data_IF_252564531401
#
_entry.id   IF_252564531401
#
_cell.length_a   1.000
_cell.length_b   1.000
_cell.length_c   1.000
_cell.angle_alpha   90.00
_cell.angle_beta   90.00
_cell.angle_gamma   90.00
#
_symmetry.space_group_name_H-M   'P 1'
#
loop_
_entity.id
_entity.type
_entity.pdbx_description
1 polymer ?
#
# COMPACT_ATOMS: atom_id res chain seq x y z
N UNK A 1 -16.52 -18.29 -4.59
CA UNK A 1 -15.88 -16.85 -4.74
C UNK A 1 -14.54 -16.71 -3.97
N UNK A 2 -13.62 -17.17 -4.16
CA UNK A 2 -12.63 -17.13 -3.00
C UNK A 2 -12.13 -15.33 -2.86
N UNK A 3 -12.72 -14.68 -1.75
CA UNK A 3 -11.65 -13.77 -1.59
C UNK A 3 -10.31 -13.70 -1.11
N UNK A 4 -9.76 -13.72 -2.04
CA UNK A 4 -8.05 -13.63 -2.27
C UNK A 4 -8.08 -12.25 -1.46
N UNK A 5 -7.07 -12.28 0.34
CA UNK A 5 -6.58 -11.40 1.33
C UNK A 5 -5.53 -10.59 0.58
N UNK A 6 -5.52 -9.89 -0.07
CA UNK A 6 -4.36 -8.84 -0.43
C UNK A 6 -3.31 -8.43 0.58
N UNK A 7 -2.55 -9.00 0.96
CA UNK A 7 -1.68 -7.70 2.05
C UNK A 7 -0.47 -7.43 1.53
N UNK A 8 -0.89 -5.95 1.43
CA UNK A 8 0.15 -5.06 1.41
C UNK A 8 0.94 -4.64 2.80
N UNK A 9 2.12 -4.59 2.68
CA UNK A 9 3.00 -4.21 3.38
C UNK A 9 3.81 -2.97 2.60
N UNK A 10 3.97 -1.94 3.27
CA UNK A 10 4.64 -0.53 3.25
C UNK A 10 6.03 -0.70 4.26
N UNK A 11 7.54 -1.33 3.36
CA UNK A 11 8.40 -1.19 3.76
C UNK A 11 9.50 0.36 4.07
N UNK A 12 9.61 1.29 5.03
CA UNK A 12 10.17 1.91 5.11
C UNK A 12 9.97 3.39 4.08
N UNK A 13 8.83 4.20 5.34
CA UNK A 13 8.81 5.71 4.31
C UNK A 13 9.59 6.52 5.13
N UNK A 14 9.98 7.39 4.93
CA UNK A 14 11.10 8.94 5.16
C UNK A 14 9.42 9.56 4.59
N UNK A 15 8.92 9.97 6.17
CA UNK A 15 8.15 11.00 5.98
C UNK A 15 8.98 12.51 6.47
N UNK A 16 8.69 13.22 5.40
CA UNK A 16 9.21 14.51 5.21
C UNK A 16 8.05 15.37 6.28
N UNK A 17 7.80 15.63 7.94
CA UNK A 17 7.26 16.30 8.31
C UNK A 17 7.27 17.95 8.60
N UNK A 18 6.95 18.60 7.37
CA UNK A 18 6.95 20.27 7.60
C UNK A 18 6.12 20.57 8.96
N UNK A 19 6.48 21.82 9.12
CA UNK A 19 6.02 22.38 10.43
C UNK A 19 4.70 22.21 11.02
N UNK A 20 4.67 22.03 12.17
CA UNK A 20 3.36 22.11 13.40
C UNK A 20 2.55 23.22 12.90
N UNK A 21 1.80 23.59 12.32
CA UNK A 21 0.65 24.46 12.03
C UNK A 21 0.33 24.91 14.06
N UNK A 22 0.13 26.59 14.43
CA UNK A 22 0.03 26.41 15.12
C UNK A 22 -1.39 26.11 15.71
N UNK A 23 -1.97 25.50 16.27
CA UNK A 23 -2.90 24.24 16.92
C UNK A 23 -3.17 23.07 16.85
N UNK A 24 -2.16 22.26 16.30
CA UNK A 24 -1.97 21.02 16.49
C UNK A 24 -2.21 20.62 14.73
N UNK A 25 -2.20 20.86 14.00
CA UNK A 25 -2.28 20.42 12.70
C UNK A 25 -0.86 20.21 11.97
N UNK A 26 -0.74 18.92 11.66
CA UNK A 26 0.47 18.84 10.67
C UNK A 26 -0.04 18.24 8.95
N UNK A 27 0.93 18.64 7.93
CA UNK A 27 0.82 17.95 6.91
C UNK A 27 2.04 17.26 6.63
N UNK A 28 2.18 16.04 5.95
CA UNK A 28 2.75 15.26 5.76
C UNK A 28 3.33 14.92 4.15
N UNK A 29 3.98 14.44 3.80
CA UNK A 29 4.41 13.89 2.31
C UNK A 29 5.65 12.76 2.52
N UNK A 30 5.64 11.61 1.90
CA UNK A 30 6.53 10.80 1.82
C UNK A 30 6.71 10.11 0.60
N UNK A 31 7.49 8.51 0.86
CA UNK A 31 7.80 7.52 -0.08
C UNK A 31 8.55 6.84 0.65
N UNK A 32 8.11 5.66 -0.06
CA UNK A 32 8.53 4.54 0.59
C UNK A 32 8.98 3.21 -0.57
N UNK A 33 9.12 1.74 -0.07
CA UNK A 33 8.88 0.60 -0.61
C UNK A 33 8.11 -0.20 -0.03
N UNK A 34 6.83 -0.50 -1.34
CA UNK A 34 5.91 -1.39 -0.71
C UNK A 34 6.43 -3.02 -1.42
N UNK A 35 5.33 -3.76 -0.84
CA UNK A 35 5.42 -5.46 -1.71
C UNK A 35 4.20 -5.87 -0.89
N UNK A 36 3.58 -6.76 -2.30
CA UNK A 36 2.25 -7.64 -2.31
C UNK A 36 2.74 -9.09 -2.05
N UNK A 37 2.13 -9.68 -0.70
CA UNK A 37 2.23 -10.90 0.10
C UNK A 37 0.66 -11.56 -0.89
N UNK A 38 0.28 -12.64 -1.21
CA UNK A 38 -0.40 -13.47 -0.84
C UNK A 38 -0.20 -14.80 -2.07
N UNK A 39 -0.97 -16.00 -2.10
CA UNK A 39 -0.56 -17.12 -1.97
C UNK A 39 0.26 -17.33 -2.91
N UNK A 40 -0.03 -16.67 -4.79
CA UNK A 40 0.96 -16.66 -5.89
C UNK A 40 2.40 -15.90 -5.72
N UNK A 41 1.97 -14.89 -5.05
CA UNK A 41 3.42 -14.07 -4.66
C UNK A 41 4.95 -14.69 -4.39
N UNK A 42 4.51 -15.66 -3.74
CA UNK A 42 5.37 -16.53 -3.79
C UNK A 42 6.43 -17.31 -4.49
N UNK A 43 5.52 -17.57 -6.20
CA UNK A 43 6.96 -17.34 -7.46
C UNK A 43 7.20 -16.06 -7.79
N UNK A 44 6.86 -15.08 -7.56
CA UNK A 44 8.24 -14.09 -7.85
C UNK A 44 8.88 -13.60 -6.98
N UNK A 45 10.17 -13.31 -7.24
CA UNK A 45 11.64 -13.29 -6.86
C UNK A 45 10.84 -12.10 -5.48
N UNK A 46 11.15 -12.08 -4.32
CA UNK A 46 11.41 -10.67 -3.44
C UNK A 46 11.59 -9.54 -4.50
N UNK A 47 13.11 -9.06 -4.72
CA UNK A 47 13.45 -7.98 -5.42
C UNK A 47 12.44 -7.67 -6.33
N UNK A 48 11.40 -8.46 -6.93
CA UNK A 48 10.90 -7.92 -7.99
C UNK A 48 9.35 -7.71 -8.00
N UNK A 49 8.97 -7.91 -6.58
CA UNK A 49 7.90 -7.34 -5.92
C UNK A 49 8.04 -6.23 -5.22
N UNK A 50 9.60 -5.21 -4.92
CA UNK A 50 9.26 -4.23 -4.51
C UNK A 50 9.23 -3.30 -5.53
N UNK A 51 8.00 -2.02 -5.13
CA UNK A 51 7.71 -1.32 -5.68
C UNK A 51 7.54 0.06 -4.66
N UNK A 52 8.16 1.01 -5.12
CA UNK A 52 7.76 2.39 -4.80
C UNK A 52 6.36 2.71 -4.18
N UNK A 53 6.12 3.26 -3.04
CA UNK A 53 4.96 3.81 -2.80
C UNK A 53 5.13 5.48 -2.08
N UNK A 54 3.97 6.28 -2.81
CA UNK A 54 3.67 8.07 -2.62
C UNK A 54 2.52 8.21 -1.72
N UNK A 55 2.67 8.95 -0.32
CA UNK A 55 1.45 9.45 0.04
C UNK A 55 1.90 11.02 0.06
N UNK A 56 0.60 11.19 0.86
CA UNK A 56 0.37 12.76 1.18
C UNK A 56 -0.77 12.86 2.07
N UNK A 57 -0.28 13.47 3.62
CA UNK A 57 -1.48 13.49 4.10
C UNK A 57 -1.90 14.72 5.10
N UNK A 58 -2.77 15.07 5.95
CA UNK A 58 -2.94 15.99 6.87
C UNK A 58 -3.84 15.65 8.07
N UNK A 59 -3.38 15.81 9.24
CA UNK A 59 -4.02 15.19 10.59
C UNK A 59 -3.87 16.48 11.50
N UNK A 60 -4.16 16.26 12.80
CA UNK A 60 -4.67 17.07 13.67
C UNK A 60 -4.20 15.95 15.25
N UNK A 61 -3.23 16.31 15.73
CA UNK A 61 -3.50 16.45 17.31
C UNK A 61 -4.71 16.67 18.04
N UNK A 62 -5.18 15.71 18.79
CA UNK A 62 -6.30 16.16 19.54
C UNK A 62 -5.69 16.27 20.99
N UNK A 63 -5.07 15.18 21.42
CA UNK A 63 -4.36 15.78 22.26
C UNK A 63 -2.54 15.63 22.78
N UNK A 64 -1.94 16.18 23.22
CA UNK A 64 -0.48 16.10 22.98
C UNK A 64 0.40 14.10 22.58
N UNK A 65 -0.76 12.91 23.21
CA UNK A 65 -0.31 11.65 22.69
C UNK A 65 -1.39 11.03 21.50
N UNK A 66 -2.51 11.59 21.15
CA UNK A 66 -3.12 11.00 19.67
C UNK A 66 -3.64 12.42 18.95
N UNK A 67 -3.24 11.46 17.96
CA UNK A 67 -3.86 12.46 16.62
C UNK A 67 -4.72 11.77 15.58
N UNK A 68 -5.51 12.46 15.11
CA UNK A 68 -5.95 11.81 13.72
C UNK A 68 -5.34 12.38 12.49
N UNK A 69 -5.22 11.77 11.51
CA UNK A 69 -4.84 11.63 10.08
C UNK A 69 -5.67 11.19 9.06
N UNK A 70 -5.52 11.45 7.95
CA UNK A 70 -6.37 11.55 6.73
C UNK A 70 -4.88 11.11 5.69
N UNK A 71 -5.03 10.19 4.87
CA UNK A 71 -3.81 9.90 3.95
C UNK A 71 -4.26 9.36 2.84
N UNK A 72 -3.94 9.81 1.30
CA UNK A 72 -3.84 9.84 0.23
C UNK A 72 -2.57 8.97 -0.14
N UNK A 73 -2.30 8.16 -0.85
CA UNK A 73 -1.31 6.89 -1.27
C UNK A 73 -1.63 6.22 -2.09
N UNK A 74 -0.66 5.39 -3.10
CA UNK A 74 -0.29 4.75 -3.30
C UNK A 74 0.71 4.68 -4.59
N UNK A 75 0.36 3.99 -5.66
CA UNK A 75 1.11 3.92 -7.31
C UNK A 75 0.84 2.73 -7.70
N UNK A 76 1.98 1.20 -7.86
CA UNK A 76 1.59 0.04 -7.95
C UNK A 76 2.30 -0.46 -7.21
N UNK A 77 1.58 -2.34 -7.33
CA UNK A 77 2.38 -3.10 -6.70
C UNK A 77 2.34 -4.19 -8.21
N UNK A 78 3.14 -4.96 -7.69
CA UNK A 78 3.91 -6.11 -8.58
C UNK A 78 3.87 -7.51 -8.27
N UNK A 79 3.27 -8.17 -8.81
CA UNK A 79 2.34 -9.76 -8.39
C UNK A 79 2.43 -10.77 -9.26
N UNK A 80 2.07 -11.52 -8.87
CA UNK A 80 1.90 -13.31 -9.59
C UNK A 80 0.18 -13.60 -9.39
N UNK A 81 -0.57 -13.82 -10.59
CA UNK A 81 -2.08 -14.47 -10.62
C UNK A 81 -1.65 -15.22 -11.04
N UNK A 82 -3.20 -15.94 -10.76
CA UNK A 82 -3.38 -17.61 -11.81
C UNK A 82 -4.70 -17.71 -12.60
N UNK A 83 -4.75 -18.33 -13.14
CA UNK A 83 -6.07 -18.79 -13.93
C UNK A 83 -7.30 -18.39 -13.93
N UNK A 84 -7.77 -17.48 -12.78
CA UNK A 84 -8.59 -16.89 -11.87
C UNK A 84 -8.78 -15.16 -12.48
N UNK A 85 -7.61 -14.94 -13.19
CA UNK A 85 -7.68 -13.45 -13.45
C UNK A 85 -7.81 -13.37 -15.04
N UNK A 86 -7.51 -12.16 -15.53
CA UNK A 86 -8.29 -11.56 -16.83
C UNK A 86 -7.43 -12.54 -17.98
N UNK A 87 -6.39 -13.77 -17.69
CA UNK A 87 -6.08 -14.68 -19.01
C UNK A 87 -5.92 -15.88 -18.51
N UNK A 88 -7.27 -16.38 -19.14
CA UNK A 88 -7.10 -18.20 -18.85
C UNK A 88 -6.47 -18.76 -19.68
N UNK A 89 -6.15 -19.69 -19.41
CA UNK A 89 -5.33 -20.73 -20.36
C UNK A 89 -6.97 -22.12 -20.84
N UNK A 90 -6.62 -21.90 -22.58
CA UNK A 90 -7.66 -23.74 -23.04
C UNK A 90 -6.94 -24.71 -22.86
N UNK A 91 -7.43 -25.42 -21.57
CA UNK A 91 -6.91 -26.69 -21.51
C UNK A 91 -6.91 -27.74 -22.65
N UNK A 92 -8.01 -27.67 -23.35
CA UNK A 92 -8.42 -28.29 -24.96
C UNK A 92 -7.45 -28.42 -25.81
N UNK A 93 -7.39 -27.26 -26.06
CA UNK A 93 -6.31 -26.47 -27.05
C UNK A 93 -4.90 -27.04 -26.60
N UNK A 94 -3.86 -26.56 -27.58
CA UNK A 94 -2.67 -26.26 -27.68
C UNK A 94 -1.90 -25.25 -26.74
N UNK A 95 -2.53 -25.42 -25.54
CA UNK A 95 -2.32 -24.32 -24.38
C UNK A 95 -2.74 -22.45 -24.91
N UNK A 96 -3.45 -22.42 -25.69
CA UNK A 96 -4.04 -21.12 -26.03
C UNK A 96 -4.14 -20.23 -25.28
N UNK A 97 -3.68 -18.67 -25.09
CA UNK A 97 -4.80 -18.15 -23.72
C UNK A 97 -5.99 -17.37 -24.32
N UNK A 98 -6.66 -17.51 -23.54
CA UNK A 98 -8.32 -16.82 -23.38
C UNK A 98 -8.38 -16.47 -22.28
N UNK A 99 -9.50 -15.31 -22.68
CA UNK A 99 -10.24 -14.96 -21.61
C UNK A 99 -11.01 -13.37 -21.61
N UNK A 100 -10.90 -12.72 -20.78
CA UNK A 100 -12.39 -11.28 -21.46
C UNK A 100 -10.60 -10.19 -21.87
N UNK A 101 -9.72 -10.65 -21.93
CA UNK A 101 -8.63 -9.98 -22.33
C UNK A 101 -7.55 -10.69 -22.84
N UNK A 102 -7.14 -9.79 -24.44
CA UNK A 102 -5.96 -10.50 -24.95
C UNK A 102 -4.75 -10.24 -24.39
N UNK A 103 -3.84 -10.87 -24.13
CA UNK A 103 -2.54 -10.63 -23.72
C UNK A 103 -0.97 -10.02 -24.39
N UNK A 104 -1.30 -9.93 -25.64
CA UNK A 104 -0.59 -9.72 -26.08
C UNK A 104 -0.77 -7.85 -26.45
N UNK A 105 -1.90 -7.72 -26.30
CA UNK A 105 -2.63 -6.40 -26.31
C UNK A 105 -2.16 -5.72 -25.50
N UNK A 106 -2.49 -6.52 -24.03
CA UNK A 106 -1.86 -6.07 -23.17
C UNK A 106 -0.57 -5.70 -22.40
N UNK A 107 0.24 -7.06 -23.58
CA UNK A 107 1.53 -6.48 -23.31
C UNK A 107 1.91 -7.55 -21.96
N UNK A 108 1.27 -8.87 -21.68
CA UNK A 108 1.03 -10.03 -20.98
C UNK A 108 1.61 -11.04 -20.93
N UNK A 109 2.61 -11.61 -20.48
CA UNK A 109 3.25 -13.07 -20.60
C UNK A 109 2.05 -13.75 -19.84
N UNK A 110 2.02 -15.03 -20.02
CA UNK A 110 1.07 -15.85 -19.56
C UNK A 110 1.93 -17.33 -19.69
N UNK A 111 2.33 -17.72 -18.44
CA UNK A 111 3.46 -19.13 -18.29
C UNK A 111 2.59 -20.20 -18.44
N UNK A 112 2.76 -21.76 -19.15
CA UNK A 112 2.44 -22.57 -19.00
C UNK A 112 1.95 -23.16 -17.87
N UNK A 113 2.07 -23.26 -16.52
CA UNK A 113 1.22 -23.39 -15.80
C UNK A 113 0.04 -22.22 -15.45
N UNK A 114 0.10 -21.09 -16.46
CA UNK A 114 -1.23 -20.61 -16.30
C UNK A 114 -0.94 -19.12 -15.51
N UNK A 115 0.04 -18.82 -14.95
CA UNK A 115 0.23 -17.77 -14.15
C UNK A 115 0.72 -16.77 -14.88
N UNK A 116 0.65 -15.38 -14.66
CA UNK A 116 1.17 -14.03 -15.27
C UNK A 116 1.40 -13.00 -14.00
N UNK A 117 2.50 -12.51 -14.92
CA UNK A 117 3.03 -11.30 -14.00
C UNK A 117 1.81 -9.95 -14.16
N UNK A 118 1.24 -9.73 -13.02
CA UNK A 118 0.07 -8.44 -13.03
C UNK A 118 1.01 -7.15 -12.64
N UNK A 119 0.72 -5.94 -12.50
CA UNK A 119 1.19 -4.63 -12.15
C UNK A 119 -0.50 -4.11 -11.97
N UNK A 120 -0.56 -3.96 -10.22
CA UNK A 120 -1.90 -3.07 -9.74
C UNK A 120 -1.19 -1.98 -9.36
N UNK A 121 -2.20 -1.31 -10.38
CA UNK A 121 -2.08 0.44 -10.07
C UNK A 121 -3.37 0.65 -8.98
N UNK A 122 -2.96 1.48 -7.77
CA UNK A 122 -3.99 2.16 -6.96
C UNK A 122 -3.58 3.03 -6.74
N UNK A 123 -5.01 3.69 -5.77
CA UNK A 123 -4.73 4.72 -4.82
C UNK A 123 -5.40 4.64 -3.48
N UNK A 124 -5.25 4.31 -2.30
CA UNK A 124 -6.06 4.47 -1.52
C UNK A 124 -5.71 5.43 -0.44
N UNK A 125 -7.09 5.63 0.15
CA UNK A 125 -7.22 7.22 0.89
C UNK A 125 -7.69 6.30 2.22
N UNK A 126 -7.34 6.44 3.50
CA UNK A 126 -7.44 6.40 4.28
C UNK A 126 -7.63 7.11 6.06
N UNK A 127 -8.36 6.61 7.24
CA UNK A 127 -8.03 7.87 8.53
C UNK A 127 -7.91 6.97 9.36
N UNK A 128 -6.88 7.95 9.54
CA UNK A 128 -6.10 6.62 11.01
C UNK A 128 -5.94 7.57 12.35
N UNK A 129 -6.11 6.50 13.02
CA UNK A 129 -5.82 7.34 14.84
C UNK A 129 -4.58 6.88 15.05
N UNK A 130 -3.60 7.76 15.44
CA UNK A 130 -1.89 8.04 15.65
C UNK A 130 -2.01 7.76 17.18
N UNK A 131 -0.96 7.25 17.79
CA UNK A 131 -0.20 6.79 18.81
C UNK A 131 1.35 7.54 18.75
N UNK A 132 1.27 8.63 19.91
CA UNK A 132 3.01 8.86 20.37
C UNK A 132 3.23 8.17 21.65
N UNK A 133 3.85 7.41 21.12
CA UNK A 133 4.43 6.68 22.36
C UNK A 133 5.38 6.85 23.66
N UNK A 134 5.74 8.15 23.36
CA UNK A 134 6.80 8.74 23.87
C UNK A 134 6.32 9.43 24.44
N UNK A 135 5.13 10.13 24.31
CA UNK A 135 4.30 10.79 25.07
C UNK A 135 3.54 10.34 26.02
N UNK A 136 3.11 8.97 25.05
CA UNK A 136 1.85 8.17 26.29
C UNK A 136 2.99 7.85 27.64
N UNK A 137 3.76 6.88 27.15
CA UNK A 137 5.09 6.63 27.97
C UNK A 137 5.65 7.29 29.26
N UNK A 138 5.74 8.31 28.56
CA UNK A 138 7.48 9.17 29.16
C UNK A 138 6.86 10.50 29.84
N UNK A 139 5.30 10.87 29.51
CA UNK A 139 5.40 11.78 29.82
C UNK A 139 5.93 13.10 29.02
N UNK A 140 7.08 13.04 28.47
CA UNK A 140 8.32 13.89 28.12
C UNK A 140 8.50 14.10 26.78
N UNK A 141 8.57 15.02 25.90
CA UNK A 141 9.27 15.24 24.05
C UNK A 141 10.62 15.13 24.10
N UNK A 142 11.02 13.75 24.36
CA UNK A 142 12.14 13.27 23.92
C UNK A 142 12.68 13.55 22.03
N UNK A 143 13.73 13.58 21.55
CA UNK A 143 13.89 13.89 20.25
C UNK A 143 13.41 13.28 19.84
N UNK A 144 13.13 11.98 19.87
CA UNK A 144 12.97 10.61 19.26
C UNK A 144 11.52 9.91 19.53
N UNK A 145 10.45 9.91 18.71
CA UNK A 145 9.20 9.33 18.85
C UNK A 145 8.73 8.52 18.09
N UNK A 146 8.13 7.35 18.20
CA UNK A 146 7.68 6.27 17.48
C UNK A 146 6.71 6.62 17.34
N UNK A 147 5.63 6.36 16.44
CA UNK A 147 3.94 6.67 16.00
C UNK A 147 3.41 5.37 15.15
N UNK A 148 3.08 4.62 16.07
CA UNK A 148 2.28 3.72 15.47
C UNK A 148 0.71 4.48 14.88
N UNK A 149 -0.05 3.75 14.09
CA UNK A 149 -1.47 4.61 13.75
C UNK A 149 -1.66 3.02 12.76
N UNK A 150 -3.40 2.94 13.42
CA UNK A 150 -4.00 2.14 12.61
C UNK A 150 -5.06 2.90 11.71
N UNK A 151 -6.29 2.75 10.71
CA UNK A 151 -7.13 3.06 10.24
C UNK A 151 -7.31 2.21 8.97
N UNK A 152 -8.58 3.01 9.17
CA UNK A 152 -9.38 1.98 7.45
C UNK A 152 -9.66 3.09 6.81
N UNK A 153 -10.17 2.51 5.21
CA UNK A 153 -9.59 3.25 4.20
C UNK A 153 -10.52 2.69 2.96
N UNK A 154 -10.13 2.90 2.28
CA UNK A 154 -10.78 2.63 0.64
C UNK A 154 -9.56 2.53 -0.15
N UNK A 155 -9.61 1.59 -1.17
CA UNK A 155 -8.70 1.77 -2.56
C UNK A 155 -9.70 1.56 -3.79
N UNK A 156 -8.95 1.94 -4.33
CA UNK A 156 -9.77 1.96 -6.24
C UNK A 156 -7.87 1.14 -6.83
N UNK A 157 -8.37 0.16 -7.49
CA UNK A 157 -7.30 -0.36 -8.81
C UNK A 157 -7.59 -0.08 -9.79
N UNK A 158 -6.95 0.08 -10.67
CA UNK A 158 -7.11 0.91 -12.08
C UNK A 158 -6.79 -0.43 -13.63
N UNK A 159 -7.57 -0.56 -14.40
CA UNK A 159 -6.94 -1.48 -15.01
C UNK A 159 -5.67 -1.08 -15.61
N UNK A 160 -4.70 -1.99 -16.00
CA UNK A 160 -3.30 -2.13 -16.38
C UNK A 160 -2.51 -3.91 -16.09
N UNK A 161 -2.29 -3.97 -16.92
CA UNK A 161 -1.47 -4.64 -17.32
C UNK A 161 -1.53 -6.29 -16.39
N UNK A 162 -3.08 -6.78 -16.53
CA UNK A 162 -3.20 -7.82 -15.97
C UNK A 162 -4.05 -7.56 -14.83
N UNK A 163 -4.42 -6.43 -14.72
CA UNK A 163 -5.29 -6.18 -13.17
C UNK A 163 -6.93 -5.79 -14.01
N UNK A 164 -7.95 -5.89 -13.87
CA UNK A 164 -9.13 -4.96 -13.63
C UNK A 164 -9.08 -3.84 -12.63
N UNK A 165 -10.32 -3.67 -13.33
CA UNK A 165 -10.72 -2.04 -11.77
C UNK A 165 -11.40 -3.29 -10.50
N UNK A 166 -11.14 -2.37 -9.82
CA UNK A 166 -11.76 -2.88 -8.11
C UNK A 166 -11.70 -1.99 -7.20
N UNK A 167 -12.70 -1.96 -6.32
CA UNK A 167 -12.92 -0.99 -5.00
C UNK A 167 -12.79 -1.79 -3.90
N UNK A 168 -11.79 -1.71 -3.16
CA UNK A 168 -11.77 -2.47 -2.01
C UNK A 168 -11.96 -1.63 -0.36
N UNK A 169 -12.54 -2.06 0.48
CA UNK A 169 -12.23 -1.77 2.06
C UNK A 169 -10.83 -1.84 2.43
N UNK A 170 -10.23 -1.28 2.85
CA UNK A 170 -8.81 -1.53 3.73
C UNK A 170 -8.78 -1.56 5.07
N UNK A 171 -7.68 -2.03 5.46
CA UNK A 171 -7.10 -1.76 7.22
C UNK A 171 -5.94 -1.30 7.02
N UNK A 172 -5.88 -0.06 7.24
CA UNK A 172 -4.38 0.50 7.08
C UNK A 172 -3.54 0.02 8.75
N UNK A 173 -2.18 -0.39 8.98
CA UNK A 173 -0.95 -0.05 9.77
C UNK A 173 0.69 0.32 9.30
N UNK A 174 0.35 1.58 10.39
CA UNK A 174 1.54 2.09 9.95
C UNK A 174 2.64 2.08 11.56
N UNK A 175 3.81 2.34 11.13
CA UNK A 175 4.64 2.33 12.45
C UNK A 175 5.82 3.72 11.81
N UNK A 176 5.83 4.90 12.09
CA UNK A 176 6.99 5.95 12.01
C UNK A 176 7.44 6.34 12.80
N UNK A 177 9.16 6.67 12.96
CA UNK A 177 9.60 7.29 13.69
C UNK A 177 10.06 8.75 13.27
N UNK A 178 9.58 9.74 14.36
CA UNK A 178 10.10 10.71 14.03
C UNK A 178 11.18 11.17 14.87
N UNK A 179 12.10 12.02 14.34
CA UNK A 179 13.38 12.76 14.68
C UNK A 179 13.15 14.08 15.03
N UNK A 180 13.28 15.13 15.87
CA UNK A 180 13.04 16.63 16.12
C UNK A 180 14.68 16.92 16.29
N UNK A 181 14.90 17.63 15.09
CA UNK A 181 16.06 18.42 14.76
C UNK A 181 15.83 19.43 15.59
N UNK A 182 15.02 20.59 15.56
CA UNK A 182 15.05 21.71 16.37
C UNK A 182 13.74 21.66 17.34
N UNK A 183 14.20 21.87 18.42
CA UNK A 183 13.88 22.37 20.54
C UNK A 183 12.60 23.62 19.52
N UNK A 184 11.46 23.81 19.68
CA UNK A 184 10.55 24.58 19.45
C UNK A 184 10.23 24.78 20.94
#
# INVERSE_FOLDING_TARGET
MNKKTIISMVLGCMSLLPASAQNGWFVEAGGGVQTIFSSDAGKLHFGKRLTPSYHIGVGKWITPAYALRLQIGGYALNGMSTSEGLYLRDPQTDGSVYGPHDPVIDNVTVRPDGTYRHYLRYVNAHADFMVSLSRLLFRNQGKFDVLPAVGLGYARTFTYRGTADANSLTANFSIAAKYSVLKC
#
